data_IF_200777991849
#
_entry.id   IF_200777991849
#
_cell.length_a   1.000
_cell.length_b   1.000
_cell.length_c   1.000
_cell.angle_alpha   90.00
_cell.angle_beta   90.00
_cell.angle_gamma   90.00
#
_symmetry.space_group_name_H-M   'P 1'
#
loop_
_entity.id
_entity.type
_entity.pdbx_description
1 polymer ?
#
# COMPACT_ATOMS: atom_id res chain seq x y z
N UNK A 1 -2.67 0.66 -5.16
CA UNK A 1 -3.81 1.70 -4.44
C UNK A 1 -3.33 2.99 -4.95
N UNK A 2 -3.16 2.83 -6.49
CA UNK A 2 -2.97 3.81 -6.73
C UNK A 2 -3.78 5.31 -7.54
N UNK A 3 -5.29 4.75 -7.95
CA UNK A 3 -6.30 5.94 -7.94
C UNK A 3 -6.78 6.50 -6.35
N UNK A 4 -6.42 5.69 -5.11
CA UNK A 4 -6.90 6.04 -4.22
C UNK A 4 -5.68 7.60 -4.03
N UNK A 5 -4.80 7.30 -4.27
CA UNK A 5 -3.54 8.25 -3.62
C UNK A 5 -4.23 9.62 -4.30
N UNK A 6 -5.29 9.26 -5.31
CA UNK A 6 -5.83 10.97 -5.97
C UNK A 6 -6.14 11.50 -5.36
N UNK A 7 -7.03 11.34 -4.48
CA UNK A 7 -8.25 11.40 -3.93
C UNK A 7 -7.70 11.83 -2.94
N UNK A 8 -6.86 11.86 -2.19
CA UNK A 8 -5.80 12.27 -0.81
C UNK A 8 -5.52 13.64 -1.37
N UNK A 9 -4.97 14.17 -2.61
CA UNK A 9 -4.58 15.00 -3.23
C UNK A 9 -6.01 16.34 -3.35
N UNK A 10 -7.31 15.52 -3.35
CA UNK A 10 -8.51 16.49 -3.33
C UNK A 10 -8.64 16.68 -2.22
N UNK A 11 -8.33 16.47 -1.28
CA UNK A 11 -8.90 16.59 -0.09
C UNK A 11 -9.68 15.39 0.79
N UNK A 12 -9.89 14.13 0.08
CA UNK A 12 -10.38 12.89 0.66
C UNK A 12 -9.43 12.49 1.38
N UNK A 13 -10.13 11.35 2.54
CA UNK A 13 -9.54 10.59 3.48
C UNK A 13 -10.07 9.12 2.40
N UNK A 14 -9.50 8.60 2.01
CA UNK A 14 -9.54 7.53 1.24
C UNK A 14 -9.07 6.12 2.35
N UNK A 15 -9.47 5.02 2.27
CA UNK A 15 -9.32 4.06 3.40
C UNK A 15 -9.48 2.38 1.96
N UNK A 16 -8.09 1.93 2.81
CA UNK A 16 -8.24 0.58 2.07
C UNK A 16 -8.42 -0.60 3.00
N UNK A 17 -9.41 -1.70 3.44
CA UNK A 17 -9.25 -3.00 3.76
C UNK A 17 -8.50 -3.90 3.50
N UNK A 18 -8.03 -4.79 3.92
CA UNK A 18 -7.89 -6.09 3.05
C UNK A 18 -8.97 -7.46 4.02
N UNK A 19 -9.93 -7.41 3.14
CA UNK A 19 -11.25 -8.71 3.95
C UNK A 19 -10.66 -9.87 3.69
N UNK A 20 -11.09 -11.33 4.29
CA UNK A 20 -10.72 -12.81 4.14
C UNK A 20 -10.13 -13.28 5.39
N UNK A 21 -10.24 -14.90 5.19
CA UNK A 21 -10.41 -15.78 6.15
C UNK A 21 -8.28 -15.55 6.21
N UNK A 22 -8.22 -16.17 7.72
CA UNK A 22 -6.74 -16.88 7.94
C UNK A 22 -6.05 -17.37 7.08
N UNK A 23 -4.87 -17.46 6.50
CA UNK A 23 -4.15 -17.97 5.43
C UNK A 23 -4.29 -17.13 3.74
N UNK A 24 -5.38 -16.66 3.78
CA UNK A 24 -6.06 -15.82 2.52
C UNK A 24 -4.77 -14.23 1.91
N UNK A 25 -3.84 -14.37 2.54
CA UNK A 25 -2.75 -13.28 1.92
C UNK A 25 -3.40 -12.51 2.34
N UNK A 26 -3.79 -12.03 2.89
CA UNK A 26 -4.25 -10.25 3.54
C UNK A 26 -2.79 -9.17 3.88
N UNK A 27 -2.22 -9.83 4.92
CA UNK A 27 -0.70 -9.46 5.50
C UNK A 27 0.01 -9.40 4.41
N UNK A 28 0.24 -10.49 3.32
CA UNK A 28 0.86 -11.46 2.24
C UNK A 28 0.78 -9.41 1.21
N UNK A 29 -0.64 -9.07 1.01
CA UNK A 29 -0.67 -8.24 -0.03
C UNK A 29 -0.56 -6.67 0.75
N UNK A 30 -0.67 -6.83 1.67
CA UNK A 30 -0.56 -5.15 2.28
C UNK A 30 0.76 -4.80 2.92
N UNK A 31 1.24 -5.76 3.33
CA UNK A 31 2.54 -5.33 4.02
C UNK A 31 3.72 -6.30 3.12
N UNK A 32 3.62 -6.91 2.01
CA UNK A 32 4.26 -7.73 1.26
C UNK A 32 4.68 -8.85 2.13
N UNK A 33 6.05 -9.41 1.07
CA UNK A 33 6.16 -11.00 1.82
C UNK A 33 7.10 -10.85 3.22
N UNK A 34 6.37 -11.35 4.08
CA UNK A 34 6.83 -11.64 5.60
C UNK A 34 7.49 -12.71 6.13
N UNK A 35 6.84 -13.69 5.22
CA UNK A 35 7.52 -15.60 5.09
C UNK A 35 9.09 -15.81 5.16
N UNK A 36 9.64 -14.67 4.72
CA UNK A 36 11.11 -14.84 4.67
C UNK A 36 11.74 -14.38 6.01
N UNK A 37 12.93 -14.64 5.96
CA UNK A 37 14.08 -14.37 6.79
C UNK A 37 14.91 -12.62 6.69
N UNK A 38 14.50 -12.45 5.68
CA UNK A 38 14.54 -10.97 4.71
C UNK A 38 13.36 -10.45 4.45
N UNK A 39 12.84 -9.79 5.10
CA UNK A 39 11.35 -9.36 5.11
C UNK A 39 11.11 -8.31 3.37
N UNK A 40 10.45 -8.68 2.46
CA UNK A 40 10.38 -7.76 1.16
C UNK A 40 9.24 -6.88 1.50
N UNK A 41 9.28 -5.64 2.47
CA UNK A 41 8.11 -5.00 2.57
C UNK A 41 7.89 -4.04 1.16
N UNK A 42 8.72 -4.15 -0.18
CA UNK A 42 8.98 -3.32 -0.99
C UNK A 42 8.03 -3.37 -2.27
N UNK A 43 7.38 -4.58 -1.82
CA UNK A 43 6.12 -4.94 -2.72
C UNK A 43 4.78 -4.55 -1.96
N UNK A 44 4.78 -4.73 -0.59
CA UNK A 44 3.29 -4.35 -0.25
C UNK A 44 2.43 -2.57 -0.66
N UNK A 45 1.07 -3.28 -0.06
CA UNK A 45 0.67 -2.01 -0.45
C UNK A 45 1.04 -0.66 0.21
N UNK A 46 1.56 -1.28 1.67
CA UNK A 46 2.19 0.27 2.37
C UNK A 46 3.24 1.06 1.64
N UNK A 47 4.18 0.33 1.34
CA UNK A 47 5.43 0.92 0.33
C UNK A 47 4.72 1.42 -0.79
N UNK A 48 4.07 0.83 -1.45
CA UNK A 48 4.32 1.57 -3.36
C UNK A 48 2.97 2.79 -2.86
N UNK A 49 1.77 2.44 -1.70
CA UNK A 49 1.06 3.72 -2.07
C UNK A 49 1.97 4.94 -0.80
N UNK A 50 3.20 4.78 -0.53
CA UNK A 50 4.15 5.69 0.38
C UNK A 50 4.85 6.30 -0.62
N UNK A 51 5.11 5.23 -1.55
CA UNK A 51 6.27 5.67 -2.96
C UNK A 51 5.62 6.47 -3.63
N UNK A 52 4.35 6.68 -4.34
CA UNK A 52 3.19 6.96 -5.13
C UNK A 52 2.85 8.25 -4.89
N UNK A 53 2.71 8.56 -3.13
CA UNK A 53 2.78 9.83 -2.69
C UNK A 53 4.00 10.48 -2.58
N UNK A 54 4.95 10.09 -2.58
CA UNK A 54 6.73 11.01 -2.37
C UNK A 54 6.58 11.63 -4.15
N UNK A 55 6.43 10.11 -5.10
CA UNK A 55 6.82 10.37 -6.55
C UNK A 55 5.63 11.68 -6.54
N UNK A 56 4.49 11.97 -6.19
CA UNK A 56 3.16 12.89 -6.41
C UNK A 56 3.67 14.10 -5.91
N UNK A 57 4.48 14.49 -4.87
CA UNK A 57 4.97 15.37 -4.67
C UNK A 57 5.84 16.25 -4.31
N UNK A 58 6.66 15.10 -5.45
CA UNK A 58 8.00 15.46 -6.12
C UNK A 58 7.81 16.20 -7.79
N UNK A 59 6.25 16.13 -8.31
CA UNK A 59 6.14 16.59 -9.51
C UNK A 59 5.96 18.08 -9.24
N UNK A 60 7.23 18.69 -10.72
CA UNK A 60 7.02 20.05 -10.81
C UNK A 60 5.77 20.70 -11.16
#
# INVERSE_FOLDING_TARGET
>A
AKPLVQLLFLGYSPMVFAYGQTGAGKTFTMGGDLSQRDVDFSKGIYALTANDIFIHLNKP
#
